data_IF_198197042770
#
_entry.id   IF_198197042770
#
_cell.length_a   1.000
_cell.length_b   1.000
_cell.length_c   1.000
_cell.angle_alpha   90.00
_cell.angle_beta   90.00
_cell.angle_gamma   90.00
#
_symmetry.space_group_name_H-M   'P 1'
#
loop_
_entity.id
_entity.type
_entity.pdbx_description
1 polymer ?
#
# COMPACT_ATOMS: atom_id res chain seq x y z
N UNK A 1 24.15 4.22 0.51
CA UNK A 1 22.44 5.03 0.95
C UNK A 1 21.57 3.81 0.85
N UNK A 2 20.29 4.16 1.74
CA UNK A 2 19.41 2.84 1.92
C UNK A 2 18.35 2.98 0.82
N UNK A 3 17.90 2.23 -0.02
CA UNK A 3 17.31 1.57 -1.60
C UNK A 3 16.09 1.48 -0.73
N UNK A 4 15.34 2.41 -2.01
CA UNK A 4 13.75 2.68 -1.14
C UNK A 4 12.97 2.02 -2.62
N UNK A 5 12.37 1.11 -2.38
CA UNK A 5 10.91 0.25 -3.44
C UNK A 5 9.69 1.16 -2.87
N UNK A 6 9.58 1.88 -3.83
CA UNK A 6 7.78 2.35 -3.91
C UNK A 6 7.01 1.02 -4.66
N UNK A 7 5.86 0.48 -4.16
CA UNK A 7 5.23 -0.23 -4.74
C UNK A 7 3.56 -0.03 -5.04
N UNK A 8 3.16 0.04 -5.80
CA UNK A 8 1.85 1.14 -6.18
C UNK A 8 1.10 -0.06 -7.38
N UNK A 9 0.33 -0.20 -6.79
CA UNK A 9 -0.94 -1.57 -7.29
C UNK A 9 -1.49 -0.52 -8.41
N UNK A 10 -1.92 -0.38 -9.91
CA UNK A 10 -2.77 0.03 -10.88
C UNK A 10 -3.87 -0.54 -11.34
N UNK A 11 -4.77 0.17 -11.42
CA UNK A 11 -6.06 -0.31 -11.54
C UNK A 11 -6.97 0.49 -12.33
N UNK A 12 -7.17 1.25 -13.28
CA UNK A 12 -7.58 2.68 -13.93
C UNK A 12 -7.47 3.64 -13.56
N UNK A 13 -6.23 4.03 -13.56
CA UNK A 13 -5.30 5.03 -12.42
C UNK A 13 -4.80 5.73 -13.74
N UNK A 14 -5.12 5.47 -14.95
CA UNK A 14 -4.19 6.39 -16.06
C UNK A 14 -3.86 8.03 -16.34
N UNK A 15 -5.16 8.35 -15.66
CA UNK A 15 -5.06 9.90 -15.26
C UNK A 15 -4.19 10.23 -13.91
N UNK A 16 -3.82 9.22 -13.03
CA UNK A 16 -3.34 9.69 -11.76
C UNK A 16 -1.67 9.87 -12.14
N UNK A 17 -1.12 8.25 -12.97
CA UNK A 17 0.01 8.08 -12.71
C UNK A 17 1.10 8.84 -12.84
N UNK A 18 0.85 9.79 -13.73
CA UNK A 18 2.32 11.29 -14.31
C UNK A 18 2.63 12.13 -13.43
N UNK A 19 1.64 12.61 -12.14
CA UNK A 19 1.36 12.69 -11.31
C UNK A 19 2.08 12.21 -10.03
N UNK A 20 1.98 11.18 -9.79
CA UNK A 20 2.63 10.31 -8.76
C UNK A 20 3.85 10.25 -8.89
N UNK A 21 4.28 9.93 -10.16
CA UNK A 21 5.74 9.92 -10.49
C UNK A 21 6.49 11.27 -10.36
N UNK A 22 6.26 12.12 -10.91
CA UNK A 22 6.53 13.82 -10.78
C UNK A 22 6.76 13.99 -9.18
N UNK A 23 5.36 13.79 -8.42
CA UNK A 23 5.30 13.96 -7.08
C UNK A 23 6.41 13.21 -5.88
N UNK A 24 6.40 11.79 -6.43
CA UNK A 24 7.45 11.17 -5.88
C UNK A 24 9.21 11.33 -6.03
N UNK A 25 9.24 11.93 -7.07
CA UNK A 25 10.53 12.49 -7.74
C UNK A 25 10.70 13.46 -6.78
N UNK A 26 9.90 14.59 -6.56
CA UNK A 26 10.21 15.10 -5.61
C UNK A 26 10.36 15.56 -4.21
N UNK A 27 9.14 14.11 -3.45
CA UNK A 27 9.46 14.18 -2.54
C UNK A 27 10.47 12.76 -1.94
N UNK A 28 10.99 11.83 -3.38
CA UNK A 28 12.57 11.25 -2.82
C UNK A 28 13.53 11.76 -3.10
N UNK A 29 13.79 12.99 -3.48
CA UNK A 29 15.19 13.99 -4.24
C UNK A 29 16.06 13.48 -2.99
N UNK A 30 17.23 13.19 -3.65
CA UNK A 30 18.31 12.81 -2.71
C UNK A 30 18.47 11.34 -2.48
N UNK A 31 17.04 10.41 -2.33
CA UNK A 31 17.84 8.95 -2.19
C UNK A 31 18.05 7.96 -3.26
N UNK A 32 18.37 7.05 -3.11
CA UNK A 32 18.27 5.96 -3.94
C UNK A 32 16.89 5.22 -3.91
N UNK A 33 16.05 5.37 -4.86
CA UNK A 33 14.69 4.74 -5.09
C UNK A 33 14.60 4.52 -6.35
N UNK A 34 12.97 3.30 -6.31
CA UNK A 34 12.71 2.85 -7.44
C UNK A 34 11.11 2.53 -7.20
N UNK A 35 10.32 2.90 -8.32
CA UNK A 35 9.10 2.59 -8.68
C UNK A 35 8.49 1.32 -9.03
N UNK A 36 8.05 0.83 -8.54
CA UNK A 36 7.05 -0.57 -9.06
C UNK A 36 5.94 -0.34 -9.39
N UNK A 37 5.46 -0.17 -10.47
CA UNK A 37 3.77 0.13 -10.83
C UNK A 37 3.68 -1.17 -11.30
N UNK A 38 2.21 -1.88 -10.43
CA UNK A 38 1.81 -3.35 -10.44
C UNK A 38 0.42 -3.00 -11.24
N UNK A 39 0.64 -3.03 -12.41
CA UNK A 39 -0.81 -3.36 -13.42
C UNK A 39 -1.45 -4.63 -13.19
N UNK A 40 -2.52 -4.15 -12.47
CA UNK A 40 -3.93 -5.52 -11.63
C UNK A 40 -4.41 -5.69 -13.00
N UNK A 41 -4.00 -6.73 -13.83
CA UNK A 41 -4.98 -6.83 -15.49
C UNK A 41 -6.20 -5.97 -15.97
N UNK A 42 -5.27 -4.15 -15.97
CA UNK A 42 -5.99 -3.11 -15.74
C UNK A 42 -6.89 -3.25 -17.66
N UNK A 43 -8.10 -2.99 -17.85
CA UNK A 43 -8.73 -2.84 -19.08
C UNK A 43 -8.97 -1.68 -19.05
N UNK A 44 -8.74 -0.43 -19.01
CA UNK A 44 -8.24 0.67 -18.96
C UNK A 44 -7.14 1.25 -19.28
N UNK A 45 -6.23 1.58 -20.32
CA UNK A 45 -4.99 2.75 -20.90
C UNK A 45 -4.29 2.91 -19.71
N UNK A 46 -4.40 2.44 -18.53
CA UNK A 46 -3.02 2.44 -17.50
C UNK A 46 -2.25 1.74 -17.74
N UNK A 47 -2.11 0.78 -18.51
CA UNK A 47 -1.04 -0.10 -18.47
C UNK A 47 -0.53 0.65 -19.53
N UNK A 48 -0.87 1.00 -20.48
CA UNK A 48 0.02 1.77 -21.78
C UNK A 48 1.42 3.29 -20.94
N UNK A 49 0.07 3.69 -20.08
CA UNK A 49 0.79 5.14 -19.24
C UNK A 49 1.81 4.67 -18.11
N UNK A 50 1.74 3.42 -17.65
CA UNK A 50 2.69 2.95 -16.96
C UNK A 50 3.64 2.41 -17.96
N UNK A 51 3.59 1.81 -19.23
CA UNK A 51 4.78 1.81 -19.88
C UNK A 51 5.85 2.94 -20.38
N UNK A 52 4.91 4.00 -20.90
CA UNK A 52 5.83 5.40 -21.25
C UNK A 52 6.22 5.76 -20.16
N UNK A 53 6.20 5.54 -19.03
CA UNK A 53 6.52 6.30 -17.81
C UNK A 53 7.78 5.47 -17.84
N UNK A 54 7.76 4.02 -17.72
CA UNK A 54 9.10 3.51 -17.40
C UNK A 54 9.92 3.50 -18.48
N UNK A 55 9.56 3.92 -19.93
CA UNK A 55 10.57 3.76 -20.90
C UNK A 55 11.46 5.83 -21.15
N UNK A 56 10.68 6.57 -20.06
CA UNK A 56 11.42 7.62 -20.34
C UNK A 56 12.24 8.04 -18.72
N UNK A 57 11.95 6.83 -17.58
CA UNK A 57 12.16 6.93 -16.00
C UNK A 57 12.78 6.05 -16.02
N UNK A 58 14.24 5.76 -15.42
CA UNK A 58 14.30 4.54 -14.91
C UNK A 58 14.91 3.64 -14.00
N UNK A 59 14.06 4.84 -13.19
CA UNK A 59 13.61 4.11 -12.00
C UNK A 59 12.19 3.83 -11.58
N UNK A 60 11.03 3.84 -13.02
CA UNK A 60 10.37 3.42 -12.80
C UNK A 60 10.40 1.57 -13.89
N UNK A 61 9.72 1.11 -13.11
CA UNK A 61 9.26 -0.30 -13.84
C UNK A 61 7.93 -1.22 -13.56
N UNK A 62 7.78 -1.88 -14.19
CA UNK A 62 6.06 -2.45 -14.39
C UNK A 62 5.84 -3.52 -14.52
N UNK A 63 5.23 -4.14 -13.52
CA UNK A 63 4.92 -5.47 -13.55
C UNK A 63 3.32 -6.24 -14.01
N UNK A 64 2.61 -6.50 -14.97
CA UNK A 64 1.69 -6.83 -15.67
C UNK A 64 0.98 -8.10 -15.06
N UNK A 65 -0.39 -8.20 -14.23
CA UNK A 65 -0.74 -9.26 -14.04
C UNK A 65 -1.72 -9.47 -14.91
N UNK A 66 -1.31 -10.95 -15.14
CA UNK A 66 -2.55 -11.83 -16.39
C UNK A 66 -4.26 -12.03 -16.48
N UNK A 67 -4.28 -11.98 -14.50
CA UNK A 67 -5.28 -11.88 -13.99
C UNK A 67 -5.63 -10.88 -12.89
N UNK A 68 -7.07 -9.99 -12.91
CA UNK A 68 -6.91 -9.24 -12.12
C UNK A 68 -6.87 -9.97 -10.82
N UNK A 69 -6.25 -9.56 -9.56
CA UNK A 69 -5.77 -10.36 -8.31
C UNK A 69 -5.94 -9.54 -7.29
N UNK A 70 -6.68 -8.49 -7.45
CA UNK A 70 -6.89 -7.13 -6.59
C UNK A 70 -5.79 -6.23 -5.97
N UNK A 71 -6.08 -5.58 -5.31
CA UNK A 71 -5.01 -4.17 -4.43
C UNK A 71 -3.86 -5.37 -3.97
N UNK A 72 -4.23 -6.03 -3.08
CA UNK A 72 -3.32 -6.75 -2.09
C UNK A 72 -2.74 -7.75 -2.52
N UNK A 73 -3.31 -8.13 -4.11
CA UNK A 73 -2.73 -9.32 -4.69
C UNK A 73 -1.07 -8.50 -5.87
N UNK A 74 -1.89 -7.53 -5.95
CA UNK A 74 -0.77 -6.66 -6.58
C UNK A 74 0.63 -6.05 -5.64
N UNK A 75 0.29 -5.29 -4.47
CA UNK A 75 1.21 -4.55 -3.53
C UNK A 75 2.07 -6.29 -3.16
N UNK A 76 1.39 -7.68 -2.99
CA UNK A 76 2.61 -8.40 -2.97
C UNK A 76 3.21 -9.05 -3.83
N UNK A 77 2.75 -8.95 -5.23
CA UNK A 77 4.00 -9.10 -6.32
C UNK A 77 4.64 -8.09 -6.41
N UNK A 78 4.43 -6.62 -5.99
CA UNK A 78 5.66 -5.73 -6.26
C UNK A 78 6.51 -5.71 -5.44
N UNK A 79 6.00 -6.23 -4.13
CA UNK A 79 6.99 -6.38 -3.10
C UNK A 79 7.86 -7.66 -3.56
N UNK A 80 7.30 -8.55 -4.16
CA UNK A 80 8.53 -9.95 -4.57
C UNK A 80 9.04 -9.22 -5.96
N UNK A 81 9.24 -8.67 -6.52
CA UNK A 81 9.67 -7.97 -7.62
C UNK A 81 10.90 -6.80 -7.70
N UNK A 82 10.82 -6.69 -6.25
CA UNK A 82 12.21 -5.33 -5.43
C UNK A 82 12.78 -6.81 -4.33
N UNK A 83 13.35 -7.35 -4.31
CA UNK A 83 14.53 -8.48 -3.64
C UNK A 83 15.08 -7.47 -3.15
N UNK A 84 15.94 -6.63 -3.66
CA UNK A 84 17.06 -5.78 -3.36
C UNK A 84 17.02 -4.25 -2.63
N UNK A 85 15.94 -4.30 -2.34
CA UNK A 85 15.81 -2.81 -1.85
C UNK A 85 16.14 -3.13 -0.13
N UNK A 86 16.37 -1.90 0.47
CA UNK A 86 16.44 -2.12 2.16
C UNK A 86 14.62 -1.94 2.62
N UNK A 87 14.30 -0.80 2.16
CA UNK A 87 12.73 -0.62 2.70
C UNK A 87 11.85 -0.55 1.81
N UNK A 88 10.98 -0.73 1.89
CA UNK A 88 9.21 -1.33 0.63
C UNK A 88 8.65 -0.40 1.36
N UNK A 89 8.33 0.78 0.29
CA UNK A 89 6.42 1.47 0.63
C UNK A 89 5.47 1.09 -0.23
N UNK A 90 4.54 0.95 0.40
CA UNK A 90 3.35 0.45 -0.33
C UNK A 90 2.34 1.75 -0.30
N UNK A 91 1.70 1.99 -1.46
CA UNK A 91 1.20 3.24 -1.22
C UNK A 91 -0.02 3.06 -2.56
N UNK A 92 -1.46 3.67 -2.63
CA UNK A 92 -2.58 3.96 -3.67
C UNK A 92 -1.97 4.65 -5.11
N UNK A 93 -2.25 4.62 -6.03
CA UNK A 93 -2.09 4.84 -7.16
C UNK A 93 -3.30 6.38 -7.45
N UNK A 94 -3.98 6.39 -6.17
CA UNK A 94 -5.04 7.40 -7.17
C UNK A 94 -4.92 8.57 -6.29
N UNK A 95 -3.67 9.36 -5.71
CA UNK A 95 -3.08 10.26 -4.98
C UNK A 95 -4.01 10.83 -3.83
N UNK A 96 -4.86 9.82 -3.16
CA UNK A 96 -5.17 10.12 -1.93
C UNK A 96 -3.89 9.94 -1.11
N UNK A 97 -3.51 8.95 -0.99
CA UNK A 97 -1.80 9.13 -0.31
C UNK A 97 -1.02 9.91 -0.71
N UNK A 98 -0.82 11.07 -0.05
CA UNK A 98 0.19 11.69 -0.65
C UNK A 98 1.58 11.44 -0.74
N UNK A 99 2.70 11.44 -1.79
CA UNK A 99 3.78 11.45 -1.67
C UNK A 99 4.69 11.81 -1.16
N UNK A 100 4.37 12.93 -0.99
CA UNK A 100 4.85 13.69 0.29
C UNK A 100 5.37 12.87 1.68
N UNK A 101 4.35 12.55 2.03
CA UNK A 101 4.36 11.83 3.07
C UNK A 101 5.05 10.81 3.16
N UNK A 102 5.95 10.17 2.33
CA UNK A 102 6.38 9.02 2.10
C UNK A 102 8.18 9.34 3.25
N UNK A 103 8.77 10.62 2.65
CA UNK A 103 9.88 10.60 3.92
C UNK A 103 9.32 10.52 4.97
N UNK A 104 8.16 11.07 5.48
CA UNK A 104 7.93 10.97 7.08
C UNK A 104 7.80 9.26 7.83
N UNK A 105 7.41 8.71 6.87
CA UNK A 105 7.52 7.19 6.99
C UNK A 105 8.66 6.29 6.74
N UNK A 106 9.58 6.66 5.76
CA UNK A 106 11.12 6.59 6.11
C UNK A 106 11.80 6.74 7.20
N UNK A 107 11.94 7.89 7.69
CA UNK A 107 12.16 8.79 8.94
C UNK A 107 12.18 7.82 9.94
N UNK A 108 11.11 7.33 10.35
CA UNK A 108 10.19 6.88 11.54
C UNK A 108 10.46 5.37 11.82
N UNK A 109 10.61 4.88 10.42
CA UNK A 109 11.31 3.81 10.63
C UNK A 109 12.54 3.55 10.29
N UNK A 110 13.26 4.34 9.94
CA UNK A 110 14.76 4.49 10.44
C UNK A 110 15.00 5.05 11.84
N UNK A 111 13.98 5.27 12.86
CA UNK A 111 14.43 5.54 14.24
C UNK A 111 15.05 3.82 14.64
N UNK A 112 14.36 2.73 14.08
CA UNK A 112 14.85 1.30 14.56
C UNK A 112 13.94 0.27 15.60
N UNK A 113 13.55 1.03 16.12
CA UNK A 113 12.66 0.84 17.27
C UNK A 113 10.75 -0.25 16.65
N UNK A 114 10.94 -0.01 15.31
CA UNK A 114 9.88 -0.63 14.64
C UNK A 114 10.02 -0.84 13.38
N UNK A 115 9.83 -1.87 12.72
CA UNK A 115 9.88 -2.88 11.72
C UNK A 115 8.93 -2.71 10.50
N UNK A 116 7.96 -1.88 10.76
CA UNK A 116 6.67 -1.09 9.87
C UNK A 116 6.13 0.02 10.50
N UNK A 117 5.79 1.03 9.53
CA UNK A 117 5.14 2.39 9.94
C UNK A 117 4.12 2.26 8.85
N UNK A 118 2.92 2.73 9.18
CA UNK A 118 1.87 3.01 8.86
C UNK A 118 1.02 4.58 8.84
N UNK A 119 1.23 4.34 7.61
CA UNK A 119 0.20 6.54 7.52
C UNK A 119 -1.24 6.00 7.81
N UNK A 120 -1.28 6.63 9.30
CA UNK A 120 -2.44 6.62 9.71
C UNK A 120 -3.63 7.79 9.60
N UNK A 121 -4.80 7.17 8.99
CA UNK A 121 -5.56 8.02 8.34
C UNK A 121 -6.67 9.33 9.24
N UNK A 122 -5.91 10.47 8.88
CA UNK A 122 -6.72 11.51 9.30
C UNK A 122 -7.65 12.24 8.92
N UNK A 123 -8.68 12.47 9.10
CA UNK A 123 -9.47 13.23 7.94
C UNK A 123 -11.19 12.73 8.20
N UNK A 124 -11.95 13.35 8.10
CA UNK A 124 -13.40 13.68 7.57
C UNK A 124 -13.61 13.29 6.48
N UNK A 125 -13.29 12.35 5.64
CA UNK A 125 -13.27 11.76 4.30
C UNK A 125 -14.41 10.78 4.06
N UNK A 126 -14.52 9.74 5.09
CA UNK A 126 -15.70 9.17 5.38
C UNK A 126 -17.13 9.38 5.37
N UNK A 127 -18.36 9.13 4.90
CA UNK A 127 -19.43 9.23 5.41
C UNK A 127 -19.74 8.61 6.62
N UNK A 128 -21.08 8.85 7.57
CA UNK A 128 -21.13 8.70 8.85
C UNK A 128 -21.05 6.85 9.07
N UNK A 129 -21.74 6.17 8.20
CA UNK A 129 -22.04 4.89 8.00
C UNK A 129 -20.67 4.16 7.47
N UNK A 130 -19.76 4.68 6.76
CA UNK A 130 -18.59 3.96 6.61
C UNK A 130 -17.53 4.56 8.10
N UNK A 131 -17.61 5.08 8.40
CA UNK A 131 -16.61 5.19 9.74
C UNK A 131 -17.02 4.30 10.80
N UNK A 132 -18.52 4.38 11.32
CA UNK A 132 -18.72 3.18 12.15
C UNK A 132 -18.51 1.22 11.61
N UNK A 133 -19.01 1.10 10.70
CA UNK A 133 -18.95 -0.57 9.80
C UNK A 133 -17.32 -0.35 9.71
N UNK A 134 -16.29 0.52 9.06
CA UNK A 134 -14.93 0.45 9.06
C UNK A 134 -14.34 0.33 10.54
N UNK A 135 -14.37 1.33 11.07
CA UNK A 135 -14.00 1.16 12.29
C UNK A 135 -14.52 -0.33 13.15
N UNK A 136 -15.27 -0.55 13.48
CA UNK A 136 -15.60 -2.20 13.72
C UNK A 136 -14.54 -3.02 13.42
N UNK A 137 -14.47 -3.17 11.84
CA UNK A 137 -13.83 -3.94 11.40
C UNK A 137 -11.86 -3.77 12.25
N UNK A 138 -11.87 -2.22 12.14
CA UNK A 138 -10.59 -2.25 12.09
C UNK A 138 -9.94 -2.29 13.38
N UNK A 139 -10.89 -2.47 14.49
CA UNK A 139 -10.75 -2.01 16.09
C UNK A 139 -10.93 -3.73 16.06
N UNK A 140 -11.47 -4.88 15.70
CA UNK A 140 -11.30 -5.85 15.61
C UNK A 140 -9.90 -6.71 15.37
N UNK A 141 -9.52 -6.07 14.21
CA UNK A 141 -8.59 -6.19 13.26
C UNK A 141 -7.47 -5.85 14.74
N UNK A 142 -7.34 -4.87 14.63
CA UNK A 142 -6.43 -4.31 15.30
C UNK A 142 -6.16 -5.32 16.72
N UNK A 143 -7.18 -5.31 17.73
CA UNK A 143 -7.27 -6.37 19.08
C UNK A 143 -6.76 -7.91 18.36
N UNK A 144 -7.11 -8.10 17.44
CA UNK A 144 -6.61 -9.34 16.82
C UNK A 144 -4.74 -9.82 16.34
N UNK A 145 -4.51 -8.59 16.13
CA UNK A 145 -3.17 -8.33 15.52
C UNK A 145 -2.25 -7.85 15.59
N UNK A 146 -2.72 -6.73 16.75
CA UNK A 146 -1.32 -5.80 17.26
C UNK A 146 -1.38 -4.53 16.83
N UNK A 147 -2.43 -4.45 15.19
CA UNK A 147 -2.10 -3.42 14.55
C UNK A 147 -2.84 -2.17 14.58
N UNK A 148 -1.81 -1.24 14.61
CA UNK A 148 -2.47 0.10 14.55
C UNK A 148 -4.02 0.31 14.23
N UNK A 149 -5.09 1.15 15.13
CA UNK A 149 -6.29 1.25 14.36
C UNK A 149 -6.52 1.89 13.00
N UNK A 150 -5.72 2.74 12.99
CA UNK A 150 -5.90 3.52 11.62
C UNK A 150 -4.70 3.03 10.26
N UNK A 151 -4.71 1.40 10.90
CA UNK A 151 -3.63 1.11 10.11
C UNK A 151 -4.37 0.73 8.16
N UNK A 152 -3.59 1.43 7.36
CA UNK A 152 -4.10 1.32 6.00
C UNK A 152 -2.85 0.51 4.42
N UNK A 153 -3.32 0.50 3.75
CA UNK A 153 -2.56 -0.13 2.57
C UNK A 153 -0.91 0.97 2.57
N UNK A 154 -1.23 2.13 3.19
CA UNK A 154 0.07 2.71 2.67
C UNK A 154 0.63 3.10 3.83
N UNK A 155 1.80 2.56 4.37
CA UNK A 155 2.75 1.72 5.05
C UNK A 155 4.18 1.62 4.69
N UNK A 156 5.18 1.57 5.22
CA UNK A 156 6.86 1.67 5.00
C UNK A 156 7.39 0.36 5.88
N UNK A 157 7.40 -0.71 4.99
CA UNK A 157 8.04 -1.85 5.98
C UNK A 157 9.48 -2.42 5.93
N UNK A 158 10.19 -2.96 6.60
CA UNK A 158 11.77 -3.64 6.98
C UNK A 158 11.56 -4.68 6.17
N UNK A 159 13.20 -5.19 5.80
CA UNK A 159 13.05 -6.46 5.38
C UNK A 159 12.28 -7.94 5.78
N UNK A 160 12.34 -7.86 7.51
CA UNK A 160 12.11 -9.00 8.21
C UNK A 160 10.58 -8.84 7.97
N UNK A 161 9.92 -7.72 7.83
CA UNK A 161 8.24 -7.70 7.81
C UNK A 161 7.82 -8.11 5.91
N UNK A 162 8.83 -7.94 5.13
CA UNK A 162 8.33 -7.86 4.27
C UNK A 162 8.65 -9.48 3.86
N UNK A 163 9.71 -9.94 3.95
CA UNK A 163 9.80 -12.11 4.52
C UNK A 163 8.63 -12.34 4.84
N UNK A 164 7.95 -11.79 6.02
CA UNK A 164 7.17 -12.47 6.65
C UNK A 164 5.83 -12.12 5.83
N UNK A 165 5.41 -11.02 5.27
CA UNK A 165 4.17 -10.79 4.74
C UNK A 165 4.31 -12.22 3.19
N UNK A 166 5.53 -11.91 2.30
CA UNK A 166 5.99 -12.76 1.67
C UNK A 166 5.64 -14.53 2.02
N UNK A 167 6.13 -14.55 3.12
CA UNK A 167 5.76 -16.01 3.28
C UNK A 167 4.85 -16.43 3.82
N UNK A 168 3.59 -15.43 3.93
CA UNK A 168 1.82 -15.30 4.34
C UNK A 168 1.16 -16.32 3.40
N UNK A 169 1.42 -17.09 3.29
CA UNK A 169 0.40 -17.84 2.29
C UNK A 169 -1.07 -17.63 1.93
N UNK A 170 -1.55 -17.23 0.88
CA UNK A 170 -2.67 -16.84 0.38
C UNK A 170 -3.24 -15.68 1.31
N UNK A 171 -2.77 -14.84 2.00
CA UNK A 171 -3.62 -13.52 3.11
C UNK A 171 -4.08 -12.95 1.80
N UNK A 172 -5.40 -12.53 2.60
CA UNK A 172 -6.06 -11.51 1.62
C UNK A 172 -5.63 -9.73 1.74
N UNK A 173 -4.87 -9.96 2.62
CA UNK A 173 -4.70 -8.49 3.05
C UNK A 173 -3.10 -8.67 2.99
N UNK A 174 -2.40 -7.43 2.62
CA UNK A 174 -1.06 -7.09 3.00
C UNK A 174 -0.84 -6.44 4.24
N UNK A 175 -1.99 -5.61 4.97
CA UNK A 175 -1.77 -4.82 6.12
C UNK A 175 -1.72 -6.40 7.26
N UNK A 176 -2.88 -7.14 7.08
CA UNK A 176 -3.38 -8.22 7.79
C UNK A 176 -1.74 -9.19 8.10
N UNK A 177 -0.86 -9.42 7.13
CA UNK A 177 0.26 -10.22 6.51
C UNK A 177 1.10 -9.19 7.66
N UNK A 178 1.36 -8.20 7.85
CA UNK A 178 1.77 -7.33 8.77
C UNK A 178 1.80 -7.55 10.01
N UNK A 179 0.49 -7.18 10.40
CA UNK A 179 0.13 -7.97 11.70
C UNK A 179 -0.17 -9.07 12.24
N UNK A 180 0.19 -9.90 11.53
CA UNK A 180 0.16 -11.66 12.03
C UNK A 180 1.75 -11.76 11.92
N UNK A 181 2.42 -11.05 11.43
CA UNK A 181 3.89 -11.41 11.73
C UNK A 181 4.61 -10.93 13.14
N UNK A 182 3.58 -10.66 13.86
CA UNK A 182 4.13 -9.81 15.33
C UNK A 182 5.12 -9.15 15.74
N UNK A 183 5.65 -8.11 14.34
CA UNK A 183 6.54 -6.93 14.70
C UNK A 183 6.13 -6.40 15.09
N UNK A 184 7.35 -5.35 15.43
CA UNK A 184 7.02 -4.24 16.09
C UNK A 184 6.35 -3.01 15.48
N UNK A 185 5.54 -2.42 15.24
CA UNK A 185 4.51 -1.39 14.24
C UNK A 185 4.22 -0.24 14.97
N UNK A 186 3.98 0.60 14.50
CA UNK A 186 3.21 2.04 14.75
C UNK A 186 2.62 2.74 13.60
N UNK A 187 2.12 3.58 13.61
CA UNK A 187 1.40 5.05 12.18
C UNK A 187 1.72 5.93 12.84
N UNK A 188 2.01 6.89 11.85
CA UNK A 188 2.05 8.46 11.58
C UNK A 188 1.05 9.17 11.25
N UNK A 189 0.59 10.06 12.11
CA UNK A 189 -0.77 10.91 11.29
C UNK A 189 -0.33 11.50 10.19
N UNK A 190 -0.88 10.98 9.02
CA UNK A 190 -1.05 11.89 7.40
C UNK A 190 -2.20 12.24 7.21
N UNK A 191 -2.41 13.12 6.62
CA UNK A 191 -3.66 13.84 5.80
C UNK A 191 -3.83 13.23 4.54
N UNK A 192 -5.25 13.09 4.26
CA UNK A 192 -5.20 12.20 3.09
C UNK A 192 -5.42 13.41 1.86
N UNK A 193 -4.99 13.63 1.12
CA UNK A 193 -5.74 14.52 -0.30
C UNK A 193 -7.42 13.62 -0.29
N UNK A 194 -7.81 14.96 -1.12
CA UNK A 194 -9.03 14.76 -2.02
C UNK A 194 -8.73 13.87 -3.11
N UNK A 195 -9.52 12.97 -3.53
CA UNK A 195 -9.23 12.02 -4.76
C UNK A 195 -9.27 12.82 -5.95
N UNK A 196 -9.08 13.11 -7.04
CA UNK A 196 -8.69 14.34 -8.04
C UNK A 196 -9.86 14.17 -8.91
N UNK A 197 -10.16 12.48 -9.49
CA UNK A 197 -10.80 12.07 -9.96
C UNK A 197 -11.76 10.86 -9.94
N UNK A 198 -12.33 10.19 -10.13
CA UNK A 198 -13.16 8.83 -10.21
C UNK A 198 -14.06 8.02 -9.26
N UNK A 199 -14.61 7.13 -9.27
CA UNK A 199 -15.88 6.43 -8.21
C UNK A 199 -14.95 5.06 -7.87
N UNK A 200 -14.55 5.13 -6.62
CA UNK A 200 -14.36 3.91 -6.25
C UNK A 200 -14.61 2.71 -7.23
N UNK A 201 -13.73 1.75 -7.53
CA UNK A 201 -13.67 0.86 -7.66
C UNK A 201 -14.53 -0.36 -6.86
N UNK A 202 -14.63 -0.07 -5.67
CA UNK A 202 -14.97 -1.46 -4.85
C UNK A 202 -16.08 -0.64 -4.69
N UNK A 203 -16.88 -2.25 -4.92
CA UNK A 203 -18.45 -1.81 -4.44
C UNK A 203 -18.79 -2.39 -2.72
N UNK A 204 -19.95 -1.93 -1.72
CA UNK A 204 -20.12 -2.29 -0.64
C UNK A 204 -20.21 -4.15 -0.21
N UNK A 205 -20.25 -4.82 -1.56
CA UNK A 205 -20.54 -5.98 -0.99
C UNK A 205 -19.12 -6.88 -1.54
N UNK A 206 -18.46 -6.34 -2.10
CA UNK A 206 -16.87 -6.85 -2.85
C UNK A 206 -15.78 -6.26 -1.01
N UNK A 207 -16.34 -5.25 -0.49
CA UNK A 207 -15.77 -4.64 0.44
C UNK A 207 -15.90 -5.53 1.89
N UNK A 208 -17.20 -5.90 2.18
CA UNK A 208 -17.80 -6.97 3.39
C UNK A 208 -17.17 -8.46 3.09
N UNK A 209 -17.13 -9.12 1.53
CA UNK A 209 -16.47 -10.19 1.52
C UNK A 209 -14.96 -10.25 1.81
N UNK A 210 -14.47 -9.45 1.72
CA UNK A 210 -12.99 -8.65 1.90
C UNK A 210 -12.94 -8.73 3.18
N UNK A 211 -13.67 -8.23 3.90
CA UNK A 211 -13.61 -8.09 5.22
C UNK A 211 -13.78 -9.22 6.25
N UNK A 212 -14.84 -10.01 5.89
CA UNK A 212 -14.90 -11.62 6.40
C UNK A 212 -13.84 -12.13 6.17
N UNK A 213 -13.47 -12.29 4.87
CA UNK A 213 -12.25 -13.77 4.80
C UNK A 213 -11.12 -12.92 5.04
N UNK A 214 -10.77 -11.82 5.23
CA UNK A 214 -9.67 -11.21 5.99
C UNK A 214 -9.23 -11.49 7.59
N UNK A 215 -10.76 -11.50 8.01
CA UNK A 215 -10.89 -11.53 9.88
C UNK A 215 -10.88 -13.28 10.05
N UNK A 216 -11.42 -13.90 9.48
CA UNK A 216 -11.04 -15.14 9.15
C UNK A 216 -9.93 -16.12 8.85
N UNK A 217 -9.41 -15.43 7.93
CA UNK A 217 -7.65 -16.03 7.71
C UNK A 217 -6.25 -15.61 9.43
N UNK A 218 -6.92 -13.99 9.81
CA UNK A 218 -6.08 -13.74 10.33
C UNK A 218 -6.79 -14.60 11.64
N UNK A 219 -8.01 -15.03 12.16
CA UNK A 219 -8.25 -15.94 13.65
C UNK A 219 -7.36 -17.25 12.76
N UNK A 220 -7.42 -17.85 12.41
CA UNK A 220 -6.75 -18.95 12.02
C UNK A 220 -5.34 -19.33 12.36
N UNK A 221 -4.60 -17.73 12.65
CA UNK A 221 -3.43 -17.91 12.43
C UNK A 221 -2.52 -17.46 13.49
N UNK A 222 -3.53 -17.23 14.59
CA UNK A 222 -3.23 -17.00 15.89
C UNK A 222 -2.70 -18.73 16.43
#
# INVERSE_FOLDING_TARGET
>A
MTRVAVVVPVYRNAATLEALVARLGTALAGRDWRLRLVVDACPSGSAEVALRLAATDPRVAVTGLTVNGGQHAALRQGLADEPDADVWVCMDADLQDPPEAVPLLLDRLGAGDVEAVFAGRRGAYESWLRRVTGGLHRQVAARLTGLPPDAGAFLALGPAVRSAVLAAPASPSVVLAVGVARRPVTSVPVARDVRPEGRSAWTARARLGQSVRSLWWALRRR
#
